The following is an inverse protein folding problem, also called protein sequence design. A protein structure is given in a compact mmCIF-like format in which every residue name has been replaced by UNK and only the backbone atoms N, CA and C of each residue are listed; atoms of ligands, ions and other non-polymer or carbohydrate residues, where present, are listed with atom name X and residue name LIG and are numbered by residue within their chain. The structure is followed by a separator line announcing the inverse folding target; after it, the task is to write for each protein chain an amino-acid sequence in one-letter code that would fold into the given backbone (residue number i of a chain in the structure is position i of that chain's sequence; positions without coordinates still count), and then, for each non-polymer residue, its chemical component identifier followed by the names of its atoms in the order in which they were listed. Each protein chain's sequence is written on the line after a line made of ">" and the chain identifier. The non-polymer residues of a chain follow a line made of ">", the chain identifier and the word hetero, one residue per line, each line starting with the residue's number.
data_IF_431105529768
#
_entry.id   IF_431105529768
#
_cell.length_a   1.000
_cell.length_b   1.000
_cell.length_c   1.000
_cell.angle_alpha   90.00
_cell.angle_beta   90.00
_cell.angle_gamma   90.00
#
_symmetry.space_group_name_H-M   'P 1'
#
loop_
_entity.id
_entity.type
_entity.pdbx_description
1 polymer ?
#
# COMPACT_ATOMS: atom_id res chain seq x y z
N UNK A 1 -23.78 -21.56 41.81
CA UNK A 1 -23.98 -21.81 40.56
C UNK A 1 -23.62 -20.64 39.78
N UNK A 2 -23.63 -19.38 39.85
CA UNK A 2 -23.71 -17.85 39.31
C UNK A 2 -22.00 -18.13 38.86
N UNK A 3 -21.07 -18.56 39.99
CA UNK A 3 -19.75 -18.38 39.58
C UNK A 3 -18.88 -19.16 38.87
N UNK A 4 -19.78 -20.36 38.26
CA UNK A 4 -19.45 -20.76 37.57
C UNK A 4 -19.10 -20.70 35.90
N UNK A 5 -20.38 -19.55 36.20
CA UNK A 5 -20.84 -19.58 34.28
C UNK A 5 -20.21 -18.69 33.58
N UNK A 6 -19.83 -17.53 34.97
CA UNK A 6 -18.50 -16.68 34.23
C UNK A 6 -17.44 -17.21 33.76
N UNK A 7 -16.91 -18.57 34.42
CA UNK A 7 -15.81 -19.12 33.68
C UNK A 7 -15.77 -19.89 33.06
N UNK A 8 -16.98 -20.17 32.33
CA UNK A 8 -17.45 -20.95 30.96
C UNK A 8 -17.31 -20.23 29.82
N UNK A 9 -18.34 -19.11 30.21
CA UNK A 9 -18.52 -18.36 28.89
C UNK A 9 -17.04 -17.85 28.73
N UNK A 10 -15.97 -17.50 29.74
CA UNK A 10 -14.60 -16.45 29.06
C UNK A 10 -13.92 -18.60 28.18
N UNK A 11 -14.03 -19.18 28.80
CA UNK A 11 -13.89 -20.50 28.04
C UNK A 11 -14.07 -20.72 26.53
N UNK A 12 -15.35 -20.32 26.22
CA UNK A 12 -16.33 -20.36 25.08
C UNK A 12 -16.32 -19.36 24.26
N UNK A 13 -15.38 -18.36 24.29
CA UNK A 13 -14.90 -17.25 23.33
C UNK A 13 -14.13 -18.03 22.65
N UNK A 14 -14.31 -17.92 20.98
CA UNK A 14 -13.48 -18.07 20.27
C UNK A 14 -12.84 -16.98 19.96
N UNK A 15 -11.34 -17.40 20.56
CA UNK A 15 -10.27 -16.46 20.23
C UNK A 15 -9.96 -16.23 19.05
N UNK A 16 -10.38 -14.71 18.78
CA UNK A 16 -10.22 -13.93 17.90
C UNK A 16 -9.25 -14.63 16.07
N UNK A 17 -10.04 -15.06 15.35
CA UNK A 17 -9.20 -15.03 14.24
C UNK A 17 -8.59 -14.39 13.79
N UNK A 18 -7.07 -13.61 14.24
CA UNK A 18 -6.45 -12.53 13.89
C UNK A 18 -6.61 -12.42 12.12
N UNK A 19 -7.22 -11.35 12.12
CA UNK A 19 -7.25 -11.24 10.13
C UNK A 19 -5.76 -9.88 9.93
N UNK A 20 -5.34 -10.08 9.26
CA UNK A 20 -4.71 -8.88 8.95
C UNK A 20 -4.90 -8.54 7.66
N UNK A 21 -4.26 -7.18 7.37
CA UNK A 21 -4.49 -6.40 5.69
C UNK A 21 -2.88 -6.29 5.55
N UNK A 22 -2.85 -6.30 4.41
CA UNK A 22 -1.86 -6.19 3.42
C UNK A 22 -2.30 -5.36 1.97
N UNK A 23 -1.39 -4.46 2.10
CA UNK A 23 -1.18 -2.75 1.14
C UNK A 23 -0.20 -3.51 0.23
N UNK A 24 -0.71 -3.42 -1.01
CA UNK A 24 0.34 -3.04 -2.26
C UNK A 24 0.26 -1.66 -2.26
N UNK A 25 1.75 -1.24 -2.20
CA UNK A 25 2.52 0.17 -2.11
C UNK A 25 3.25 0.31 -3.92
N UNK A 26 2.56 1.14 -4.48
CA UNK A 26 3.29 1.76 -5.39
C UNK A 26 4.42 3.14 -5.00
N UNK A 27 5.94 3.19 -4.79
CA UNK A 27 6.51 3.83 -4.84
C UNK A 27 7.22 4.64 -6.06
N UNK A 28 6.71 5.74 -6.54
CA UNK A 28 7.33 6.38 -7.55
C UNK A 28 8.38 7.70 -6.78
N UNK A 29 9.83 7.81 -7.26
CA UNK A 29 10.70 8.25 -7.32
C UNK A 29 10.73 9.51 -8.46
N UNK A 30 10.36 11.11 -8.24
CA UNK A 30 10.75 11.99 -9.27
C UNK A 30 11.91 12.63 -9.34
N UNK A 31 12.20 12.80 -10.73
CA UNK A 31 13.65 14.06 -10.35
C UNK A 31 13.58 15.27 -9.67
N UNK A 32 13.89 15.45 -8.70
CA UNK A 32 14.32 16.73 -8.14
C UNK A 32 14.94 17.80 -9.11
N UNK A 33 13.68 18.70 -9.85
CA UNK A 33 14.18 19.64 -10.48
C UNK A 33 15.20 20.85 -9.64
N UNK A 34 15.63 20.56 -9.47
CA UNK A 34 16.53 21.60 -7.77
C UNK A 34 16.29 22.88 -8.59
N UNK A 35 15.53 23.63 -8.29
CA UNK A 35 14.86 25.01 -8.16
C UNK A 35 14.89 25.40 -6.29
N UNK A 36 15.88 24.86 -6.02
CA UNK A 36 16.27 25.62 -4.31
C UNK A 36 17.16 26.56 -4.66
N UNK A 37 16.24 28.01 -5.27
CA UNK A 37 16.87 29.49 -4.90
C UNK A 37 16.07 29.66 -4.07
N UNK A 38 16.48 30.37 -2.28
CA UNK A 38 15.54 30.94 -1.88
C UNK A 38 16.11 32.51 -2.25
N UNK A 39 14.64 32.60 -3.18
CA UNK A 39 14.51 34.22 -3.16
C UNK A 39 13.43 34.64 -3.22
N UNK A 40 13.21 35.58 -2.55
CA UNK A 40 11.84 36.24 -1.79
C UNK A 40 11.02 36.62 -2.91
N UNK A 41 9.84 36.63 -3.46
CA UNK A 41 8.88 37.55 -3.34
C UNK A 41 8.62 38.34 -4.93
N UNK A 42 8.10 37.67 -5.89
CA UNK A 42 7.70 38.58 -6.67
C UNK A 42 6.16 38.17 -7.32
N UNK A 43 4.99 38.75 -7.04
CA UNK A 43 3.83 38.57 -7.13
C UNK A 43 3.63 38.78 -8.59
N UNK A 44 3.17 37.80 -9.81
CA UNK A 44 2.91 37.57 -11.60
C UNK A 44 2.47 36.42 -11.61
N UNK A 45 1.18 36.45 -11.27
CA UNK A 45 0.11 35.82 -12.12
C UNK A 45 0.61 35.70 -13.90
N UNK A 46 1.69 34.74 -14.06
CA UNK A 46 1.59 34.16 -15.49
C UNK A 46 1.34 32.76 -15.68
N UNK A 47 -0.03 32.53 -15.76
CA UNK A 47 -0.05 30.68 -16.07
C UNK A 47 0.87 30.11 -17.15
N UNK A 48 1.91 29.46 -16.61
CA UNK A 48 2.82 28.87 -17.18
C UNK A 48 2.17 26.92 -16.22
N UNK A 49 2.15 26.49 -17.95
CA UNK A 49 1.90 25.32 -17.73
C UNK A 49 3.12 24.41 -17.17
N UNK A 50 3.13 24.26 -15.96
CA UNK A 50 4.03 23.44 -15.04
C UNK A 50 4.64 22.09 -15.86
N UNK A 51 5.77 22.09 -15.97
CA UNK A 51 6.07 20.65 -16.80
C UNK A 51 5.84 19.77 -15.89
N UNK A 52 5.20 18.31 -16.23
CA UNK A 52 4.68 17.44 -15.09
C UNK A 52 6.16 16.50 -14.31
N UNK A 53 6.38 16.57 -13.10
CA UNK A 53 7.62 15.88 -12.67
C UNK A 53 8.26 14.54 -13.59
N UNK A 54 9.25 15.02 -14.13
CA UNK A 54 9.57 13.57 -14.64
C UNK A 54 10.12 12.32 -13.78
N UNK A 55 9.02 11.27 -14.29
CA UNK A 55 9.46 9.92 -13.56
C UNK A 55 10.85 9.25 -13.35
N UNK A 56 11.40 9.72 -12.52
CA UNK A 56 12.91 8.28 -12.26
C UNK A 56 12.85 7.24 -11.88
N UNK A 57 11.85 6.75 -11.45
CA UNK A 57 11.75 5.39 -11.17
C UNK A 57 10.47 4.98 -10.39
N UNK A 58 9.94 3.17 -10.65
CA UNK A 58 8.82 2.98 -9.45
C UNK A 58 9.44 1.66 -9.14
N UNK A 59 8.88 1.14 -8.15
CA UNK A 59 8.70 0.16 -7.16
C UNK A 59 7.37 -0.49 -6.57
N UNK A 60 7.17 -1.14 -6.78
CA UNK A 60 5.91 -1.95 -6.06
C UNK A 60 6.65 -2.67 -4.70
N UNK A 61 6.01 -2.67 -3.78
CA UNK A 61 6.27 -3.48 -2.80
C UNK A 61 5.34 -3.54 -1.70
N UNK A 62 5.05 -4.70 -0.96
CA UNK A 62 4.16 -5.36 0.21
C UNK A 62 3.86 -4.90 1.43
N UNK A 63 3.40 -4.75 1.98
CA UNK A 63 3.21 -3.77 3.50
C UNK A 63 2.09 -3.99 4.31
N UNK A 64 2.31 -4.39 6.01
CA UNK A 64 0.66 -4.14 6.21
C UNK A 64 0.69 -2.81 7.20
N UNK A 65 1.10 -1.73 6.70
CA UNK A 65 0.68 -0.37 6.71
C UNK A 65 0.02 0.21 5.79
N UNK A 66 -0.96 0.89 5.84
CA UNK A 66 -1.61 1.76 4.98
C UNK A 66 -0.93 2.87 4.14
N UNK A 67 -0.66 3.94 3.17
CA UNK A 67 0.02 4.57 2.37
C UNK A 67 0.51 5.77 3.65
N UNK A 68 -0.29 6.05 4.06
CA UNK A 68 -0.59 7.18 5.40
C UNK A 68 0.20 6.59 6.53
N UNK A 69 0.16 5.64 7.21
CA UNK A 69 1.04 5.46 8.00
C UNK A 69 2.29 4.80 7.57
N UNK A 70 2.66 4.19 6.61
CA UNK A 70 3.89 3.77 6.05
C UNK A 70 4.71 5.07 5.95
N UNK A 71 4.47 6.42 5.56
CA UNK A 71 4.94 7.47 5.28
C UNK A 71 5.64 8.00 6.64
N UNK A 72 4.48 7.73 7.95
CA UNK A 72 4.82 7.76 9.43
C UNK A 72 6.18 6.85 10.17
N UNK A 73 6.28 5.64 9.46
CA UNK A 73 7.16 4.68 10.08
C UNK A 73 8.42 4.67 8.89
N UNK A 74 8.34 4.97 7.85
CA UNK A 74 9.44 4.88 6.72
C UNK A 74 9.88 6.05 6.44
N UNK A 75 11.63 6.29 6.47
CA UNK A 75 11.24 7.92 5.56
C UNK A 75 12.02 7.82 4.40
N UNK A 76 10.62 8.84 3.45
CA UNK A 76 10.80 8.43 2.09
C UNK A 76 10.93 9.89 2.14
N UNK A 77 11.71 9.73 0.72
CA UNK A 77 12.20 11.42 0.31
C UNK A 77 11.56 12.34 0.26
N UNK A 78 11.46 13.48 -0.63
CA UNK A 78 10.41 14.47 -0.68
C UNK A 78 10.33 14.58 -2.04
N UNK A 79 10.96 14.06 -2.86
CA UNK A 79 10.90 13.52 -4.19
C UNK A 79 9.94 12.21 -4.90
N UNK A 80 9.80 11.43 -3.55
CA UNK A 80 9.00 10.36 -3.31
C UNK A 80 7.95 10.32 -3.13
N UNK A 81 7.11 9.70 -4.03
CA UNK A 81 5.15 9.55 -3.82
C UNK A 81 5.15 7.99 -3.38
N UNK A 82 4.13 7.80 -2.40
CA UNK A 82 3.48 6.50 -2.01
C UNK A 82 2.26 7.19 -2.87
N UNK A 83 1.95 5.65 -3.28
CA UNK A 83 0.42 5.25 -3.86
C UNK A 83 0.00 4.08 -3.51
N UNK A 84 -1.28 3.74 -3.24
CA UNK A 84 -1.99 2.42 -3.45
C UNK A 84 -2.07 2.37 -4.55
N UNK A 85 -2.27 0.82 -4.48
CA UNK A 85 -2.80 0.05 -5.76
C UNK A 85 -3.61 -0.65 -4.96
N UNK A 86 -3.29 -2.04 -4.22
CA UNK A 86 -4.50 -2.95 -3.97
C UNK A 86 -4.57 -3.12 -2.51
N UNK A 87 -5.38 -3.84 -1.97
CA UNK A 87 -5.67 -4.53 -0.30
C UNK A 87 -6.34 -6.05 -0.09
N UNK A 88 -5.80 -6.66 0.64
CA UNK A 88 -6.27 -7.66 0.66
C UNK A 88 -6.09 -8.06 2.14
N UNK A 89 -7.02 -8.94 2.31
CA UNK A 89 -7.37 -10.02 4.06
C UNK A 89 -6.19 -11.10 3.67
N UNK A 90 -5.91 -11.15 4.76
CA UNK A 90 -5.00 -12.79 4.67
C UNK A 90 -5.46 -12.85 6.30
N UNK A 91 -5.60 -14.77 6.13
CA UNK A 91 -6.01 -15.37 7.70
C UNK A 91 -5.17 -15.49 8.66
N UNK A 92 -4.73 -15.41 9.71
CA UNK A 92 -3.90 -15.58 10.64
C UNK A 92 -2.83 -14.60 11.34
N UNK A 93 -1.61 -15.48 11.54
CA UNK A 93 -1.03 -14.42 12.25
C UNK A 93 0.23 -13.98 11.14
N UNK A 94 0.83 -12.73 11.24
CA UNK A 94 1.77 -12.23 10.62
C UNK A 94 3.13 -12.61 10.50
N UNK A 95 3.27 -13.32 12.20
CA UNK A 95 4.42 -12.66 13.05
C UNK A 95 5.54 -13.90 11.96
N UNK A 96 6.69 -13.49 11.40
CA UNK A 96 7.51 -14.43 10.95
C UNK A 96 6.95 -15.32 9.45
N UNK A 97 6.21 -15.03 8.79
CA UNK A 97 5.79 -15.55 7.94
C UNK A 97 5.61 -14.79 6.54
N UNK A 98 6.04 -15.22 4.85
CA UNK A 98 5.56 -14.51 4.16
C UNK A 98 4.10 -13.93 4.17
N UNK A 99 3.70 -12.91 3.27
CA UNK A 99 2.51 -12.16 2.93
C UNK A 99 1.63 -13.78 1.86
N UNK A 100 0.53 -13.43 2.44
CA UNK A 100 -0.53 -14.14 1.59
C UNK A 100 -0.76 -14.04 0.35
N UNK A 101 -0.74 -14.74 -0.52
CA UNK A 101 -0.90 -14.31 -2.01
C UNK A 101 -2.35 -13.13 -2.17
N UNK A 102 -2.06 -12.39 -3.51
CA UNK A 102 -3.46 -11.52 -3.66
C UNK A 102 -4.42 -12.31 -4.57
N UNK A 103 -5.78 -12.31 -3.93
CA UNK A 103 -6.60 -13.42 -4.41
C UNK A 103 -7.14 -12.21 -5.76
N UNK A 104 -6.48 -10.93 -5.88
CA UNK A 104 -6.67 -10.38 -7.23
C UNK A 104 -6.16 -11.19 -8.59
N UNK A 105 -4.75 -11.40 -7.97
CA UNK A 105 -3.94 -11.10 -9.27
C UNK A 105 -4.04 -12.96 -10.21
N UNK A 106 -4.81 -13.95 -9.95
CA UNK A 106 -5.56 -14.81 -10.55
C UNK A 106 -6.54 -14.94 -11.51
N UNK A 107 -7.19 -13.27 -11.31
CA UNK A 107 -8.10 -12.96 -12.37
C UNK A 107 -7.30 -12.20 -13.57
N UNK A 108 -6.27 -11.03 -12.90
CA UNK A 108 -5.64 -10.60 -13.95
C UNK A 108 -4.79 -11.62 -15.09
N UNK A 109 -4.14 -12.41 -14.28
CA UNK A 109 -3.04 -13.25 -15.28
C UNK A 109 -3.47 -14.54 -15.83
N UNK A 110 -5.25 -14.43 -16.48
CA UNK A 110 -5.60 -15.58 -17.09
C UNK A 110 -6.82 -15.12 -18.41
N UNK A 111 -6.51 -12.98 -17.95
CA UNK A 111 -6.88 -12.84 -19.22
C UNK A 111 -5.90 -12.73 -20.03
N UNK A 112 -4.59 -12.54 -19.66
CA UNK A 112 -3.42 -12.17 -20.55
C UNK A 112 -3.07 -13.74 -21.12
N UNK A 113 -3.72 -14.23 -21.06
CA UNK A 113 -3.31 -16.08 -21.19
C UNK A 113 -4.33 -16.72 -22.46
N UNK A 114 -5.41 -15.92 -23.07
CA UNK A 114 -6.10 -16.61 -24.33
C UNK A 114 -5.55 -16.49 -25.43
N UNK A 115 -4.72 -17.09 -25.86
CA UNK A 115 -4.37 -17.41 -27.19
C UNK A 115 -5.75 -17.39 -28.34
N UNK A 116 -5.96 -16.82 -29.17
CA UNK A 116 -7.01 -17.05 -30.23
C UNK A 116 -6.92 -18.55 -30.96
N UNK A 117 -7.33 -19.64 -30.84
CA UNK A 117 -7.17 -20.88 -31.36
C UNK A 117 -8.36 -20.63 -32.37
N UNK A 118 -8.23 -20.62 -33.56
CA UNK A 118 -9.40 -20.17 -34.50
C UNK A 118 -9.73 -21.33 -35.37
N UNK A 119 -11.02 -22.06 -35.24
CA UNK A 119 -11.55 -23.02 -35.83
C UNK A 119 -12.75 -22.88 -36.59
#
# INVERSE_FOLDING_TARGET
>A
MLRYFFILLLALSPASFAEYRVFELEITSYADNGNGTDTASVTGATAVTSPAPEETGKKTLLSTLDPEQYRGYHTIQPNEKVRYISTWRCKGRTTGKDYCPNPKAKTEGEVAAAPSENK
#
